data_IF_539150020478
#
_entry.id   IF_539150020478
#
_cell.length_a   1.000
_cell.length_b   1.000
_cell.length_c   1.000
_cell.angle_alpha   90.00
_cell.angle_beta   90.00
_cell.angle_gamma   90.00
#
_symmetry.space_group_name_H-M   'P 1'
#
loop_
_entity.id
_entity.type
_entity.pdbx_description
1 polymer ?
#
# COMPACT_ATOMS: atom_id res chain seq x y z
N UNK A 1 -27.70 -0.30 16.43
CA UNK A 1 -26.30 0.41 16.84
C UNK A 1 -25.15 -0.73 16.34
N UNK A 2 -24.26 0.01 15.16
CA UNK A 2 -22.55 -0.94 14.71
C UNK A 2 -22.29 -1.62 15.68
N UNK A 3 -21.69 -2.27 15.75
CA UNK A 3 -20.93 -3.26 16.93
C UNK A 3 -19.36 -2.60 16.68
N UNK A 4 -18.24 -2.90 18.04
CA UNK A 4 -16.97 -2.82 18.30
C UNK A 4 -16.35 -2.89 16.78
N UNK A 5 -17.19 -4.00 16.04
CA UNK A 5 -15.91 -4.22 14.17
C UNK A 5 -16.20 -3.51 14.08
N UNK A 6 -17.80 -2.98 13.79
CA UNK A 6 -18.28 -2.11 12.61
C UNK A 6 -17.41 -0.48 12.82
N UNK A 7 -17.20 -0.07 14.32
CA UNK A 7 -16.91 1.43 14.48
C UNK A 7 -15.39 0.79 14.02
N UNK A 8 -14.19 -0.13 14.47
CA UNK A 8 -13.16 0.12 14.14
C UNK A 8 -12.41 -0.44 12.11
N UNK A 9 -13.94 -0.99 11.38
CA UNK A 9 -14.21 -1.04 9.99
C UNK A 9 -13.94 -0.13 9.52
N UNK A 10 -14.92 0.54 10.12
CA UNK A 10 -15.32 2.01 9.68
C UNK A 10 -13.73 3.44 9.33
N UNK A 11 -13.03 2.72 10.42
CA UNK A 11 -12.03 3.89 10.55
C UNK A 11 -10.34 2.81 9.69
N UNK A 12 -10.17 1.88 9.53
CA UNK A 12 -9.79 1.16 8.70
C UNK A 12 -9.73 1.04 7.30
N UNK A 13 -11.36 1.10 6.83
CA UNK A 13 -11.80 1.11 5.60
C UNK A 13 -10.93 2.21 4.78
N UNK A 14 -11.18 3.46 4.97
CA UNK A 14 -10.60 4.97 4.42
C UNK A 14 -8.74 4.66 4.52
N UNK A 15 -7.94 4.42 5.49
CA UNK A 15 -6.78 3.90 5.41
C UNK A 15 -6.13 3.11 4.39
N UNK A 16 -6.95 1.93 4.94
CA UNK A 16 -6.38 0.70 3.27
C UNK A 16 -6.88 1.42 2.60
N UNK A 17 -7.94 2.25 2.00
CA UNK A 17 -8.29 3.06 0.35
C UNK A 17 -7.38 3.93 -0.25
N UNK A 18 -6.68 4.82 1.49
CA UNK A 18 -5.63 5.63 1.12
C UNK A 18 -4.54 5.03 0.17
N UNK A 19 -4.15 4.01 1.48
CA UNK A 19 -2.63 3.39 1.16
C UNK A 19 -2.77 2.31 -0.51
N UNK A 20 -4.17 1.97 -1.02
CA UNK A 20 -4.42 1.62 -2.28
C UNK A 20 -3.86 2.25 -3.10
N UNK A 21 -4.16 3.58 -2.97
CA UNK A 21 -4.31 4.73 -4.02
C UNK A 21 -2.61 4.82 -4.30
N UNK A 22 -2.10 5.52 -2.78
CA UNK A 22 -0.71 5.44 -2.88
C UNK A 22 0.13 5.03 -3.90
N UNK A 23 -0.04 3.53 -3.60
CA UNK A 23 0.86 2.72 -4.10
C UNK A 23 0.28 2.70 -5.41
N UNK A 24 -0.74 2.65 -5.98
CA UNK A 24 -1.19 2.63 -7.43
C UNK A 24 -0.45 4.28 -8.56
N UNK A 25 -0.35 5.39 -7.60
CA UNK A 25 0.25 6.33 -7.70
C UNK A 25 1.95 6.27 -8.00
N UNK A 26 1.80 4.96 -7.08
CA UNK A 26 3.97 4.96 -7.45
C UNK A 26 3.98 3.92 -8.65
N UNK A 27 3.60 2.98 -8.30
CA UNK A 27 2.96 1.78 -9.36
C UNK A 27 3.26 2.84 -11.23
N UNK A 28 1.90 3.70 -11.35
CA UNK A 28 1.83 4.65 -12.12
C UNK A 28 3.33 5.42 -12.67
N UNK A 29 3.58 6.31 -11.71
CA UNK A 29 5.17 6.73 -12.07
C UNK A 29 6.33 5.97 -11.98
N UNK A 30 6.28 4.89 -11.56
CA UNK A 30 7.24 4.07 -12.29
C UNK A 30 7.38 3.68 -13.41
N UNK A 31 6.19 2.76 -13.93
CA UNK A 31 5.92 2.66 -15.37
C UNK A 31 5.69 3.64 -16.55
N UNK A 32 5.57 4.84 -15.99
CA UNK A 32 5.68 6.20 -16.81
C UNK A 32 7.44 6.63 -16.75
N UNK A 33 8.00 5.80 -15.94
CA UNK A 33 9.40 5.91 -16.05
C UNK A 33 9.77 7.40 -15.76
N UNK A 34 8.83 8.16 -14.75
CA UNK A 34 9.21 9.34 -14.12
C UNK A 34 10.40 9.19 -13.48
N UNK A 35 10.51 8.82 -13.21
CA UNK A 35 11.72 7.92 -11.91
C UNK A 35 12.92 7.73 -12.26
N UNK A 36 13.19 8.02 -14.10
CA UNK A 36 14.73 7.63 -14.63
C UNK A 36 15.19 8.72 -15.02
N UNK A 37 14.14 9.75 -15.49
CA UNK A 37 14.98 11.24 -15.76
C UNK A 37 15.45 12.19 -14.80
N UNK A 38 16.43 11.74 -14.20
CA UNK A 38 17.04 12.01 -13.56
C UNK A 38 18.00 12.90 -13.98
N UNK A 39 17.76 14.62 -13.74
CA UNK A 39 18.20 15.63 -14.20
C UNK A 39 17.06 16.69 -13.39
N UNK A 40 17.37 16.93 -11.82
CA UNK A 40 16.81 18.53 -10.78
C UNK A 40 15.71 18.35 -10.38
N UNK A 41 14.70 17.48 -10.58
CA UNK A 41 13.75 17.11 -10.34
C UNK A 41 13.73 15.90 -9.04
N UNK A 42 14.57 15.45 -8.45
CA UNK A 42 14.64 14.35 -7.22
C UNK A 42 14.05 14.98 -6.05
N UNK A 43 13.50 15.98 -5.68
CA UNK A 43 12.71 15.48 -4.34
C UNK A 43 11.51 15.32 -4.02
N UNK A 44 10.47 14.97 -5.07
CA UNK A 44 9.50 14.74 -4.60
C UNK A 44 8.97 13.46 -5.55
N UNK A 45 9.82 13.13 -6.14
CA UNK A 45 9.30 11.56 -6.69
C UNK A 45 10.25 10.62 -5.43
N UNK A 46 11.33 10.61 -5.24
CA UNK A 46 12.59 10.24 -4.25
C UNK A 46 11.57 9.83 -3.14
N UNK A 47 10.98 11.00 -2.50
CA UNK A 47 10.18 11.16 -0.81
C UNK A 47 8.85 10.22 -1.20
N UNK A 48 7.94 9.74 -2.57
CA UNK A 48 7.16 9.20 -2.51
C UNK A 48 7.33 7.42 -2.66
N UNK A 49 8.52 6.78 -3.27
CA UNK A 49 8.89 5.89 -2.90
C UNK A 49 9.63 5.58 -1.58
N UNK A 50 10.45 6.23 -1.15
CA UNK A 50 11.00 6.36 0.42
C UNK A 50 9.66 6.45 1.25
N UNK A 51 8.49 6.85 0.91
CA UNK A 51 7.52 7.10 2.07
C UNK A 51 6.48 5.59 1.71
N UNK A 52 6.88 5.08 0.78
CA UNK A 52 6.52 3.82 0.49
C UNK A 52 7.09 2.97 1.54
N UNK A 53 8.40 2.73 1.26
CA UNK A 53 9.51 2.00 1.58
C UNK A 53 9.45 1.90 3.36
N UNK A 54 9.88 3.10 3.80
CA UNK A 54 10.44 3.56 5.24
C UNK A 54 8.84 3.24 6.26
N UNK A 55 7.20 4.31 5.59
CA UNK A 55 6.30 4.33 6.08
C UNK A 55 5.48 3.38 5.76
N UNK A 56 5.74 3.47 4.98
CA UNK A 56 3.88 2.45 4.43
C UNK A 56 3.92 1.15 4.53
N UNK A 57 5.13 0.47 4.11
CA UNK A 57 4.98 -0.85 4.35
C UNK A 57 5.46 -1.25 5.45
N UNK A 58 6.04 -1.05 6.46
CA UNK A 58 6.32 -1.09 8.13
C UNK A 58 5.13 -0.86 8.56
N UNK A 59 3.92 0.19 8.47
CA UNK A 59 2.82 0.07 8.94
C UNK A 59 2.01 -1.06 8.71
N UNK A 60 1.52 -1.64 7.28
CA UNK A 60 0.66 -2.59 6.78
C UNK A 60 0.97 -3.57 7.07
N UNK A 61 2.47 -4.30 7.16
CA UNK A 61 3.13 -5.19 8.03
C UNK A 61 2.88 -5.39 9.47
N UNK A 62 2.85 -4.28 10.12
CA UNK A 62 2.46 -4.33 11.16
C UNK A 62 0.73 -4.31 11.72
N UNK A 63 -0.03 -4.09 10.74
CA UNK A 63 -0.70 -3.78 11.30
C UNK A 63 -1.97 -5.59 11.05
N UNK A 64 -1.38 -6.54 9.80
CA UNK A 64 -1.83 -7.19 9.43
C UNK A 64 -1.16 -8.13 10.32
N UNK A 65 0.11 -7.71 11.13
CA UNK A 65 0.58 -8.89 11.89
C UNK A 65 -0.33 -8.95 13.04
N UNK A 66 -0.28 -7.54 14.03
CA UNK A 66 -1.10 -7.65 14.59
C UNK A 66 -3.10 -8.16 14.71
N UNK A 67 -3.44 -7.66 13.37
CA UNK A 67 -4.94 -8.64 12.88
C UNK A 67 -4.76 -10.13 12.97
N UNK A 68 -3.49 -10.89 12.42
CA UNK A 68 -3.30 -12.06 12.78
C UNK A 68 -3.48 -12.51 14.22
N UNK A 69 -2.38 -11.83 14.93
CA UNK A 69 -1.99 -12.53 16.55
C UNK A 69 -3.69 -12.53 16.94
N UNK A 70 -4.25 -11.31 17.18
CA UNK A 70 -5.42 -10.85 17.81
C UNK A 70 -6.84 -11.89 17.08
N UNK A 71 -6.65 -12.84 16.08
CA UNK A 71 -7.53 -13.40 14.93
C UNK A 71 -8.91 -12.51 14.98
N UNK A 72 -8.51 -11.78 14.48
CA UNK A 72 -9.53 -10.43 13.97
C UNK A 72 -9.66 -10.29 12.88
N UNK A 73 -9.14 -11.08 11.66
CA UNK A 73 -9.09 -11.21 10.44
C UNK A 73 -10.35 -11.47 10.15
N UNK A 74 -10.89 -12.22 10.31
CA UNK A 74 -12.35 -12.97 9.41
C UNK A 74 -13.28 -12.11 9.85
N UNK A 75 -13.66 -11.12 10.75
CA UNK A 75 -14.32 -9.93 11.15
C UNK A 75 -13.87 -8.87 10.42
N UNK A 76 -12.76 -8.40 10.32
CA UNK A 76 -12.52 -6.80 10.17
C UNK A 76 -12.19 -7.00 9.05
N UNK A 77 -11.47 -7.84 8.18
CA UNK A 77 -11.05 -8.08 6.69
C UNK A 77 -12.32 -8.63 5.76
N UNK A 78 -13.48 -8.23 5.66
CA UNK A 78 -14.30 -8.99 4.96
C UNK A 78 -15.17 -7.98 4.27
N UNK A 79 -15.66 -8.26 2.97
CA UNK A 79 -16.22 -7.07 2.20
C UNK A 79 -15.28 -5.80 1.75
N UNK A 80 -15.59 -4.67 1.41
CA UNK A 80 -14.62 -3.66 0.87
C UNK A 80 -13.18 -3.31 1.70
N UNK A 81 -12.92 -4.15 2.83
CA UNK A 81 -11.87 -4.09 3.27
C UNK A 81 -11.06 -5.01 2.70
N UNK A 82 -11.24 -6.39 1.95
CA UNK A 82 -11.06 -7.13 1.72
C UNK A 82 -10.60 -6.93 0.27
N UNK A 83 -11.78 -6.76 -0.24
CA UNK A 83 -10.46 -5.79 -2.02
C UNK A 83 -9.91 -4.69 -1.84
N UNK A 84 -9.70 -4.21 -0.91
CA UNK A 84 -8.55 -3.17 -0.42
C UNK A 84 -7.50 -3.64 -0.52
N UNK A 85 -7.45 -4.85 0.36
CA UNK A 85 -6.28 -5.46 0.52
C UNK A 85 -5.89 -5.92 -0.76
N UNK A 86 -6.51 -6.86 -1.54
CA UNK A 86 -6.08 -7.22 -2.60
C UNK A 86 -5.22 -6.43 -3.91
N UNK A 87 -6.11 -5.05 -3.70
CA UNK A 87 -5.20 -4.24 -4.39
C UNK A 87 -4.26 -3.75 -3.82
N UNK A 88 -3.77 -3.30 -2.60
CA UNK A 88 -2.85 -3.30 -2.09
C UNK A 88 -1.34 -4.19 -2.14
N UNK A 89 -2.16 -5.46 -2.48
CA UNK A 89 -0.86 -6.64 -2.47
C UNK A 89 -0.24 -6.88 -3.76
N UNK A 90 -1.75 -6.26 -4.40
CA UNK A 90 -1.18 -6.14 -6.60
C UNK A 90 -0.44 -4.99 -6.44
N UNK A 91 -0.39 -4.18 -6.22
CA UNK A 91 0.03 -2.81 -6.07
C UNK A 91 1.69 -3.36 -5.47
N UNK A 92 1.80 -3.73 -4.89
CA UNK A 92 3.00 -4.36 -3.91
C UNK A 92 3.93 -5.42 -4.73
N UNK A 93 3.23 -6.44 -5.15
CA UNK A 93 3.70 -7.35 -6.24
C UNK A 93 4.31 -6.68 -7.58
N UNK A 94 3.18 -5.75 -7.67
CA UNK A 94 3.77 -5.00 -9.35
C UNK A 94 5.10 -4.33 -8.83
N UNK A 95 5.39 -3.46 -8.00
CA UNK A 95 6.25 -2.61 -7.23
C UNK A 95 7.55 -3.82 -7.42
N UNK A 96 7.74 -4.72 -6.47
CA UNK A 96 8.42 -5.66 -6.41
C UNK A 96 9.30 -6.47 -7.94
N UNK A 97 8.27 -7.00 -8.59
CA UNK A 97 8.70 -7.81 -9.89
C UNK A 97 9.12 -6.39 -11.03
N UNK A 98 8.56 -5.20 -10.83
CA UNK A 98 8.81 -3.83 -11.88
C UNK A 98 10.28 -3.71 -11.45
N UNK A 99 10.74 -4.16 -10.81
CA UNK A 99 11.93 -3.11 -9.87
C UNK A 99 12.89 -4.21 -10.58
N UNK A 100 12.80 -5.65 -10.77
CA UNK A 100 14.07 -6.27 -11.60
C UNK A 100 14.13 -6.16 -12.88
N UNK A 101 12.71 -5.65 -13.47
CA UNK A 101 12.76 -5.64 -14.89
C UNK A 101 13.39 -4.30 -15.61
N UNK A 102 13.36 -2.92 -14.59
CA UNK A 102 13.87 -2.02 -14.36
C UNK A 102 16.15 -1.75 -13.84
N UNK A 103 15.61 -2.37 -13.05
CA UNK A 103 17.58 -2.91 -12.51
C UNK A 103 18.47 -3.37 -13.72
N UNK A 104 17.91 -4.05 -14.76
CA UNK A 104 18.19 -4.92 -15.59
C UNK A 104 18.34 -4.28 -17.01
N UNK A 105 18.30 -2.63 -17.04
CA UNK A 105 18.24 -1.83 -18.21
C UNK A 105 19.15 -0.49 -17.56
#
# INVERSE_FOLDING_TARGET
>A
MGTAEDFVRSRILPFFVNAADDLCVVVRNLDASRYSHVKGTIKRGACSVDYIHMVLLPVLKSMFEHLGKNECGEYLLVGNVQVTCYRILNALYKLGTTSSKHANR
#
